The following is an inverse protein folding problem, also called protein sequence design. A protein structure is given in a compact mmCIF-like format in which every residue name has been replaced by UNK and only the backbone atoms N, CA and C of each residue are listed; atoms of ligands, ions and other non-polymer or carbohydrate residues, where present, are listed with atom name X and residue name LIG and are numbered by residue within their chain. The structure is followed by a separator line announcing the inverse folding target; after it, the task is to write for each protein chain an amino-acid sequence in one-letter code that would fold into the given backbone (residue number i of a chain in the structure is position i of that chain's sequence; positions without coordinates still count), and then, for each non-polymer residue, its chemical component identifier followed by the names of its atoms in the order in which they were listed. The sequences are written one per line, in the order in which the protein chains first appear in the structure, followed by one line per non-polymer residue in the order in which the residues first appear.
data_IF_695768058369
#
_entry.id   IF_695768058369
#
_cell.length_a   1.000
_cell.length_b   1.000
_cell.length_c   1.000
_cell.angle_alpha   90.00
_cell.angle_beta   90.00
_cell.angle_gamma   90.00
#
_symmetry.space_group_name_H-M   'P 1'
#
loop_
_entity.id
_entity.type
_entity.pdbx_description
1 polymer ?
#
# COMPACT_ATOMS: atom_id res chain seq x y z
N UNK A 1 8.36 17.52 4.04
CA UNK A 1 7.91 17.76 2.69
C UNK A 1 6.64 16.91 2.53
N UNK A 2 5.36 17.11 2.50
CA UNK A 2 4.21 17.13 2.57
C UNK A 2 4.48 16.68 1.40
N UNK A 3 4.25 14.78 0.83
CA UNK A 3 3.61 13.87 -0.43
C UNK A 3 2.63 14.00 -0.31
N UNK A 4 2.02 14.90 -1.33
CA UNK A 4 0.44 15.14 -2.05
C UNK A 4 -0.22 13.74 -2.33
N UNK A 5 -1.21 13.29 -1.45
CA UNK A 5 -2.56 12.35 -1.55
C UNK A 5 -3.19 12.84 -2.74
N UNK A 6 -3.20 13.51 -3.37
CA UNK A 6 -4.07 14.30 -4.42
C UNK A 6 -3.90 12.90 -5.45
N UNK A 7 -3.97 12.02 -5.86
CA UNK A 7 -3.89 10.24 -6.88
C UNK A 7 -5.29 10.10 -7.18
N UNK A 8 -6.00 10.52 -5.66
CA UNK A 8 -7.54 9.78 -5.88
C UNK A 8 -9.04 10.25 -6.96
N UNK A 9 -8.58 11.33 -7.16
CA UNK A 9 -9.54 12.67 -7.89
C UNK A 9 -9.90 12.41 -9.44
N UNK A 10 -8.55 12.00 -9.84
CA UNK A 10 -8.80 11.82 -11.46
C UNK A 10 -8.78 9.97 -12.14
N UNK A 11 -9.46 9.27 -11.41
CA UNK A 11 -9.99 7.88 -11.97
C UNK A 11 -11.53 8.27 -12.39
N UNK A 12 -11.55 7.76 -13.54
CA UNK A 12 -12.80 7.97 -14.10
C UNK A 12 -13.39 6.77 -14.41
N UNK A 13 -12.78 5.60 -13.67
CA UNK A 13 -12.95 4.39 -13.56
C UNK A 13 -14.07 3.69 -12.10
N UNK A 14 -13.63 4.93 -11.03
CA UNK A 14 -14.76 4.29 -9.69
C UNK A 14 -16.18 5.04 -10.47
N UNK A 15 -16.85 4.67 -9.24
CA UNK A 15 -18.31 4.97 -9.72
C UNK A 15 -18.39 6.29 -8.54
N UNK A 16 -19.31 7.33 -9.23
CA UNK A 16 -19.06 8.91 -8.42
C UNK A 16 -19.09 8.86 -6.95
N UNK A 17 -20.09 7.90 -6.88
CA UNK A 17 -19.96 7.50 -5.43
C UNK A 17 -18.86 7.24 -4.47
N UNK A 18 -18.25 6.32 -5.25
CA UNK A 18 -16.76 5.56 -4.59
C UNK A 18 -15.90 6.72 -4.26
N UNK A 19 -15.86 7.40 -5.37
CA UNK A 19 -14.81 8.82 -5.70
C UNK A 19 -14.95 9.65 -3.97
N UNK A 20 -16.69 10.14 -4.29
CA UNK A 20 -16.83 10.86 -2.53
C UNK A 20 -16.74 10.45 -1.73
N UNK A 21 -17.14 9.03 -1.33
CA UNK A 21 -16.36 8.21 0.22
C UNK A 21 -14.87 8.43 0.24
N UNK A 22 -14.23 7.93 -0.58
CA UNK A 22 -12.81 7.66 -1.03
C UNK A 22 -12.50 9.31 -0.36
N UNK A 23 -12.91 10.49 -1.12
CA UNK A 23 -12.76 11.83 -0.78
C UNK A 23 -12.80 12.14 0.71
N UNK A 24 -13.96 11.70 1.09
CA UNK A 24 -14.48 11.85 2.47
C UNK A 24 -13.86 11.23 3.33
N UNK A 25 -13.32 10.31 3.43
CA UNK A 25 -12.60 9.05 4.01
C UNK A 25 -11.04 9.55 4.17
N UNK A 26 -10.45 10.07 3.09
CA UNK A 26 -8.94 10.53 3.10
C UNK A 26 -9.18 12.35 3.60
N UNK A 27 -9.65 12.71 3.43
CA UNK A 27 -9.97 14.10 4.55
C UNK A 27 -10.13 14.05 5.96
N UNK A 28 -10.85 12.66 6.70
CA UNK A 28 -10.89 12.43 7.84
C UNK A 28 -10.11 11.79 8.35
N UNK A 29 -8.98 10.78 7.56
CA UNK A 29 -8.24 10.68 8.12
C UNK A 29 -7.16 11.35 8.22
N UNK A 30 -6.79 12.23 7.10
CA UNK A 30 -5.70 13.56 6.94
C UNK A 30 -6.17 14.29 8.40
N UNK A 31 -7.57 14.57 8.40
CA UNK A 31 -7.97 15.25 10.01
C UNK A 31 -7.29 15.19 11.15
N UNK A 32 -7.45 13.38 11.24
CA UNK A 32 -7.16 12.75 12.44
C UNK A 32 -5.51 12.66 12.80
N UNK A 33 -4.86 12.97 11.46
CA UNK A 33 -3.81 12.12 11.44
C UNK A 33 -2.66 13.93 11.81
N UNK A 34 -3.25 15.10 11.73
CA UNK A 34 -3.54 16.53 12.18
C UNK A 34 -3.58 16.63 13.78
N UNK A 35 -4.17 16.01 13.81
CA UNK A 35 -4.80 15.70 15.75
C UNK A 35 -3.96 15.43 15.96
N UNK A 36 -2.63 14.23 15.33
CA UNK A 36 -1.98 13.33 16.08
C UNK A 36 -2.63 12.05 16.69
N UNK A 37 -4.00 12.15 16.63
CA UNK A 37 -4.95 10.75 16.89
C UNK A 37 -4.44 10.24 15.49
N UNK A 38 -3.53 8.93 15.84
CA UNK A 38 -3.34 7.88 14.73
C UNK A 38 -3.90 6.49 14.45
N UNK A 39 -4.33 6.37 15.71
CA UNK A 39 -5.48 5.35 16.71
C UNK A 39 -6.95 5.34 15.34
N UNK A 40 -7.53 6.79 15.93
CA UNK A 40 -8.56 7.11 15.35
C UNK A 40 -8.72 6.75 13.76
N UNK A 41 -7.39 7.42 12.96
CA UNK A 41 -6.85 7.41 11.51
C UNK A 41 -7.35 5.70 11.07
N UNK A 42 -7.09 4.65 11.54
CA UNK A 42 -6.89 3.62 11.58
C UNK A 42 -8.08 2.84 10.47
N UNK A 43 -9.36 3.27 11.20
CA UNK A 43 -10.51 2.39 10.64
C UNK A 43 -10.93 3.63 9.56
N UNK A 44 -10.04 4.55 9.73
CA UNK A 44 -10.47 5.15 7.97
C UNK A 44 -9.95 4.80 6.71
N UNK A 45 -8.43 4.45 6.92
CA UNK A 45 -7.56 3.60 6.09
C UNK A 45 -7.80 2.81 5.35
N UNK A 46 -8.09 1.80 6.79
CA UNK A 46 -8.49 0.47 6.70
C UNK A 46 -10.51 0.07 5.44
N UNK A 47 -10.93 1.12 5.73
CA UNK A 47 -11.85 1.72 4.71
C UNK A 47 -11.99 1.78 3.36
N UNK A 48 -10.61 2.79 3.68
CA UNK A 48 -10.11 3.28 2.12
C UNK A 48 -9.57 2.04 1.39
N UNK A 49 -8.71 1.27 1.82
CA UNK A 49 -8.01 -0.19 1.31
C UNK A 49 -9.20 -0.88 0.64
N UNK A 50 -10.44 -1.35 1.38
CA UNK A 50 -11.25 -1.99 1.36
C UNK A 50 -12.28 -1.87 0.12
N UNK A 51 -12.32 -0.39 0.41
CA UNK A 51 -13.05 0.04 -1.17
C UNK A 51 -12.31 0.20 -1.80
N UNK A 52 -11.01 0.09 -2.23
CA UNK A 52 -9.69 0.50 -3.40
C UNK A 52 -10.22 -1.24 -3.79
N UNK A 53 -9.76 -2.30 -2.67
CA UNK A 53 -9.73 -4.07 -3.50
C UNK A 53 -11.00 -4.08 -3.81
N UNK A 54 -12.07 -3.52 -3.55
CA UNK A 54 -13.86 -4.06 -3.95
C UNK A 54 -13.68 -3.30 -5.69
N UNK A 55 -13.04 -2.33 -5.61
CA UNK A 55 -13.03 -1.70 -7.20
C UNK A 55 -12.27 -2.07 -8.11
N UNK A 56 -10.92 -2.76 -7.33
CA UNK A 56 -10.19 -3.10 -8.35
C UNK A 56 -10.90 -4.95 -8.33
N UNK A 57 -11.73 -5.27 -8.19
CA UNK A 57 -12.25 -6.39 -8.10
C UNK A 57 -13.23 -6.50 -9.16
N UNK A 58 -14.26 -5.45 -8.85
CA UNK A 58 -15.19 -5.27 -10.11
C UNK A 58 -14.27 -5.05 -11.24
N UNK A 59 -13.63 -3.89 -11.52
CA UNK A 59 -13.12 -4.14 -12.44
C UNK A 59 -12.23 -4.80 -13.60
N UNK A 60 -11.55 -5.94 -12.61
CA UNK A 60 -10.84 -6.99 -13.14
C UNK A 60 -12.49 -7.90 -14.01
N UNK A 61 -13.38 -8.01 -13.72
CA UNK A 61 -14.45 -8.71 -14.80
C UNK A 61 -14.60 -7.20 -15.85
N UNK A 62 -14.37 -6.64 -15.81
CA UNK A 62 -14.66 -5.66 -16.90
C UNK A 62 -13.52 -5.55 -18.30
N UNK A 63 -12.44 -6.12 -17.97
CA UNK A 63 -11.70 -6.22 -18.98
C UNK A 63 -10.93 -5.49 -19.22
N UNK A 64 -10.84 -4.21 -18.94
CA UNK A 64 -9.90 -3.03 -18.75
C UNK A 64 -8.66 -3.37 -18.07
N UNK A 65 -7.57 -3.98 -18.48
CA UNK A 65 -6.33 -4.02 -18.18
C UNK A 65 -5.63 -2.45 -17.26
N UNK A 66 -5.89 -1.65 -17.85
CA UNK A 66 -4.73 -0.48 -17.90
C UNK A 66 -5.33 0.01 -16.90
N UNK A 67 -6.91 0.26 -16.65
CA UNK A 67 -7.32 1.15 -14.99
C UNK A 67 -7.09 0.45 -14.04
N UNK A 68 -7.39 -1.10 -14.10
CA UNK A 68 -7.00 -2.41 -13.24
C UNK A 68 -5.79 -2.34 -12.83
N UNK A 69 -4.91 -1.80 -13.25
CA UNK A 69 -3.32 -1.78 -12.69
C UNK A 69 -3.28 -0.60 -12.32
N UNK A 70 -4.00 0.49 -12.47
CA UNK A 70 -3.57 2.23 -11.47
C UNK A 70 -4.70 1.66 -10.53
N UNK A 71 -5.72 1.30 -10.23
CA UNK A 71 -6.69 1.24 -9.03
C UNK A 71 -5.82 0.03 -8.27
N UNK A 72 -5.21 -1.13 -8.82
CA UNK A 72 -4.10 -1.66 -7.92
C UNK A 72 -2.79 -1.55 -7.03
N UNK A 73 -2.45 -0.25 -8.03
CA UNK A 73 -1.24 0.69 -7.66
C UNK A 73 -1.93 1.66 -6.27
N UNK A 74 -2.59 2.00 -6.59
CA UNK A 74 -3.45 3.51 -5.76
C UNK A 74 -3.93 2.00 -4.44
N UNK A 75 -4.07 1.10 -4.45
CA UNK A 75 -4.74 0.56 -3.12
C UNK A 75 -3.04 -0.28 -2.76
N UNK A 76 -2.06 -0.51 -3.30
CA UNK A 76 -0.75 -0.61 -2.36
C UNK A 76 -0.58 0.35 -1.77
N UNK A 77 -0.58 1.90 -2.59
CA UNK A 77 -0.28 2.83 -1.47
C UNK A 77 -1.13 3.28 -0.70
N UNK A 78 -2.45 3.10 -0.88
CA UNK A 78 -3.42 3.16 0.69
C UNK A 78 -2.67 1.77 1.76
N UNK A 79 -2.46 0.86 1.32
CA UNK A 79 -1.93 -0.30 2.25
C UNK A 79 -0.90 0.31 2.79
N UNK A 80 0.25 0.67 2.21
CA UNK A 80 1.61 1.14 2.76
C UNK A 80 0.98 2.67 4.21
N UNK A 81 0.03 3.05 3.31
CA UNK A 81 -0.61 4.40 4.10
C UNK A 81 -1.09 3.58 5.85
N UNK A 82 -1.99 2.73 5.99
CA UNK A 82 -2.80 1.95 6.50
C UNK A 82 -1.72 0.93 7.56
N UNK A 83 -0.49 0.56 6.69
CA UNK A 83 0.04 -0.55 7.42
C UNK A 83 1.33 1.00 8.38
N UNK A 84 1.49 1.97 8.00
CA UNK A 84 2.30 2.63 8.97
C UNK A 84 1.48 3.16 9.87
N UNK A 85 0.54 3.47 9.71
CA UNK A 85 -0.34 3.79 10.52
C UNK A 85 -0.60 2.58 11.73
N UNK A 86 -0.82 1.28 11.28
CA UNK A 86 -0.75 0.42 12.39
C UNK A 86 0.74 -0.33 13.30
N UNK A 87 1.68 -0.01 12.63
CA UNK A 87 3.04 0.51 13.30
C UNK A 87 3.36 1.11 13.86
N UNK A 88 3.19 2.18 13.82
CA UNK A 88 3.26 3.59 14.81
C UNK A 88 2.40 3.65 15.92
N UNK A 89 1.11 2.50 15.72
CA UNK A 89 0.03 2.24 16.62
C UNK A 89 0.51 1.09 17.28
N UNK A 90 1.30 0.02 17.40
CA UNK A 90 1.98 -1.23 17.85
C UNK A 90 1.15 -2.65 17.43
N UNK A 91 0.75 -1.97 16.13
CA UNK A 91 -0.10 -3.29 15.90
C UNK A 91 0.37 -3.95 14.74
N UNK A 92 1.53 -4.57 15.37
CA UNK A 92 2.67 -5.15 15.02
C UNK A 92 1.99 -6.76 13.45
N UNK A 93 0.89 -7.74 14.14
CA UNK A 93 0.62 -8.56 13.42
C UNK A 93 -0.43 -8.01 12.18
N UNK A 94 -0.99 -6.85 12.47
CA UNK A 94 -2.04 -6.52 11.12
C UNK A 94 -0.85 -5.68 10.09
N UNK A 95 0.12 -5.08 10.87
CA UNK A 95 0.90 -4.71 9.93
C UNK A 95 1.83 -5.60 8.84
N UNK A 96 1.89 -6.70 9.68
CA UNK A 96 2.84 -7.38 9.05
C UNK A 96 2.26 -8.39 7.61
N UNK A 97 0.84 -8.28 7.75
CA UNK A 97 -0.01 -9.19 6.90
C UNK A 97 -0.16 -7.81 5.81
N UNK A 98 -0.30 -6.48 6.30
CA UNK A 98 -0.69 -5.49 5.29
C UNK A 98 1.10 -5.55 3.80
N UNK A 99 1.84 -4.92 5.15
CA UNK A 99 2.89 -5.03 4.25
C UNK A 99 3.20 -6.30 3.36
N UNK A 100 3.28 -7.49 3.50
CA UNK A 100 3.54 -8.49 3.06
C UNK A 100 2.76 -8.72 1.90
N UNK A 101 1.20 -8.39 1.92
CA UNK A 101 0.70 -8.17 0.53
C UNK A 101 1.17 -7.24 -0.24
N UNK A 102 1.56 -6.06 0.21
CA UNK A 102 2.56 -4.83 -0.69
C UNK A 102 3.35 -5.50 -1.10
N UNK A 103 4.19 -5.92 -0.33
CA UNK A 103 5.58 -6.87 -0.98
C UNK A 103 5.37 -7.45 -2.19
N UNK A 104 4.57 -8.80 -2.03
CA UNK A 104 3.89 -9.51 -2.99
C UNK A 104 3.04 -9.15 -4.38
N UNK A 105 2.43 -8.08 -4.49
CA UNK A 105 2.32 -6.83 -5.18
C UNK A 105 3.26 -6.55 -5.81
N UNK A 106 4.34 -5.72 -5.40
CA UNK A 106 5.54 -5.25 -6.36
C UNK A 106 6.55 -6.13 -6.84
N UNK A 107 6.57 -7.52 -6.31
CA UNK A 107 7.28 -8.30 -6.74
C UNK A 107 6.75 -9.17 -7.83
N UNK A 108 5.29 -9.05 -8.13
CA UNK A 108 4.44 -9.31 -9.07
C UNK A 108 4.69 -8.21 -10.35
N UNK A 109 4.30 -7.35 -9.99
CA UNK A 109 4.55 -5.58 -10.84
C UNK A 109 5.86 -5.96 -11.59
N UNK A 110 6.82 -6.13 -10.50
CA UNK A 110 8.17 -5.83 -11.24
C UNK A 110 8.39 -7.08 -12.49
N UNK A 111 7.36 -8.28 -12.63
CA UNK A 111 7.56 -9.34 -13.35
C UNK A 111 6.57 -8.91 -14.91
N UNK A 112 6.42 -7.52 -14.97
CA UNK A 112 5.82 -7.31 -15.98
C UNK A 112 6.80 -6.91 -17.14
N UNK A 113 6.41 -7.80 -18.36
CA UNK A 113 7.35 -7.13 -19.78
C UNK A 113 7.26 -5.63 -20.03
N UNK A 114 5.78 -5.13 -19.86
CA UNK A 114 5.87 -3.98 -20.44
C UNK A 114 5.88 -2.06 -19.42
N UNK A 115 6.86 -2.58 -18.09
CA UNK A 115 7.36 -1.88 -17.36
C UNK A 115 8.60 -1.60 -17.90
N UNK A 116 8.11 0.33 -17.87
CA UNK A 116 9.48 1.24 -18.57
C UNK A 116 10.41 0.91 -17.08
N UNK A 117 11.76 1.62 -17.44
CA UNK A 117 12.90 1.14 -16.67
C UNK A 117 12.77 2.17 -15.19
N UNK A 118 12.36 4.02 -16.13
CA UNK A 118 11.91 4.52 -14.99
C UNK A 118 11.30 3.72 -13.70
N UNK A 119 9.71 3.36 -14.10
CA UNK A 119 9.00 2.53 -13.18
C UNK A 119 9.65 1.52 -12.71
N UNK A 120 10.39 0.71 -13.23
CA UNK A 120 11.16 -0.28 -12.43
C UNK A 120 11.50 -0.08 -11.24
N UNK A 121 12.81 1.08 -11.77
CA UNK A 121 13.63 1.74 -10.14
C UNK A 121 12.83 2.23 -9.26
N UNK A 122 11.76 2.93 -9.43
CA UNK A 122 10.48 3.82 -8.64
C UNK A 122 10.03 2.27 -7.54
N UNK A 123 9.36 1.13 -8.46
CA UNK A 123 8.81 0.28 -7.69
C UNK A 123 9.66 -0.39 -7.46
N UNK A 124 10.63 -0.90 -7.72
CA UNK A 124 11.78 -1.57 -7.03
C UNK A 124 12.16 -0.74 -5.50
N UNK A 125 12.76 0.75 -6.00
CA UNK A 125 13.12 1.56 -4.73
C UNK A 125 11.98 1.43 -3.49
N UNK A 126 10.34 1.50 -3.95
CA UNK A 126 9.52 1.36 -2.86
C UNK A 126 9.32 -0.21 -2.36
N UNK A 127 9.62 -1.18 -3.33
CA UNK A 127 9.80 -2.80 -2.67
C UNK A 127 10.94 -2.89 -1.64
N UNK A 128 11.89 -2.26 -1.37
CA UNK A 128 12.95 -2.34 -0.83
C UNK A 128 12.60 -1.44 0.15
N UNK A 129 12.20 -0.79 0.77
CA UNK A 129 11.97 0.12 1.71
C UNK A 129 10.67 -0.59 2.66
N UNK A 130 9.39 -1.15 1.61
CA UNK A 130 8.45 -2.06 2.35
C UNK A 130 9.33 -3.55 2.93
N UNK A 131 10.59 -4.09 2.55
CA UNK A 131 10.86 -5.58 3.09
C UNK A 131 11.21 -4.69 4.68
N UNK A 132 12.25 -3.77 4.74
CA UNK A 132 12.61 -2.88 5.81
C UNK A 132 11.71 -3.04 7.28
N UNK A 133 10.24 -2.30 6.46
CA UNK A 133 9.42 -2.48 7.15
C UNK A 133 8.67 -3.72 7.29
N UNK A 134 9.01 -4.36 6.95
CA UNK A 134 8.19 -6.31 6.82
C UNK A 134 9.47 -6.69 7.83
N UNK A 135 10.53 -6.51 8.11
CA UNK A 135 11.48 -7.39 9.15
C UNK A 135 11.27 -6.63 10.00
N UNK A 136 10.95 -5.24 10.21
CA UNK A 136 11.11 -4.89 11.53
C UNK A 136 9.77 -5.19 12.00
N UNK A 137 8.27 -5.18 11.44
CA UNK A 137 7.06 -5.95 12.35
C UNK A 137 7.55 -7.16 12.69
N UNK A 138 8.15 -7.81 11.89
CA UNK A 138 8.80 -9.70 12.49
C UNK A 138 9.23 -9.34 13.68
N UNK A 139 10.46 -8.17 13.89
CA UNK A 139 11.40 -8.14 15.18
C UNK A 139 10.43 -8.00 16.41
N UNK A 140 9.81 -6.96 16.23
CA UNK A 140 8.63 -6.35 17.19
C UNK A 140 7.63 -7.63 17.59
N UNK A 141 7.38 -8.43 16.29
CA UNK A 141 6.67 -9.50 17.00
C UNK A 141 7.76 -10.58 17.89
N UNK A 142 8.99 -10.40 18.02
CA UNK A 142 9.91 -11.33 18.66
C UNK A 142 9.99 -12.31 17.89
N UNK A 143 10.18 -12.37 15.88
CA UNK A 143 10.52 -13.48 14.98
C UNK A 143 11.98 -13.12 14.30
N UNK A 144 12.81 -12.66 14.70
CA UNK A 144 14.15 -12.81 14.32
C UNK A 144 14.78 -13.71 13.16
N UNK A 145 13.67 -15.05 13.48
CA UNK A 145 13.84 -15.90 12.07
C UNK A 145 13.32 -15.26 10.92
N UNK A 146 12.35 -14.90 10.90
CA UNK A 146 11.28 -14.45 9.78
C UNK A 146 11.66 -13.20 9.40
N UNK A 147 12.05 -12.11 10.24
CA UNK A 147 13.34 -10.83 9.86
C UNK A 147 14.14 -11.23 9.11
N UNK A 148 15.11 -12.00 9.51
CA UNK A 148 16.36 -12.30 8.93
C UNK A 148 16.14 -12.97 7.56
N UNK A 149 15.08 -13.71 7.40
CA UNK A 149 14.23 -14.53 5.96
C UNK A 149 14.05 -13.04 5.03
N UNK A 150 13.13 -11.88 5.31
CA UNK A 150 12.94 -10.91 4.61
C UNK A 150 14.17 -10.44 4.17
N UNK A 151 15.09 -10.00 5.19
CA UNK A 151 16.35 -9.44 4.98
C UNK A 151 17.17 -10.10 3.73
N UNK A 152 17.25 -11.36 3.78
CA UNK A 152 17.71 -12.23 2.39
C UNK A 152 16.83 -11.96 1.40
N UNK A 153 15.84 -12.17 1.36
CA UNK A 153 14.68 -12.11 -0.09
C UNK A 153 15.55 -10.18 -0.50
N UNK A 154 15.26 -8.73 0.46
CA UNK A 154 15.24 -7.92 0.29
C UNK A 154 16.82 -8.07 -0.63
N UNK A 155 17.65 -8.83 -0.11
CA UNK A 155 19.43 -8.63 -0.91
C UNK A 155 19.09 -9.07 -2.48
N UNK A 156 18.20 -10.23 -2.71
CA UNK A 156 18.01 -10.83 -3.96
C UNK A 156 17.48 -9.65 -5.18
N UNK A 157 16.64 -8.74 -4.64
CA UNK A 157 16.27 -7.74 -5.20
C UNK A 157 17.00 -6.60 -5.67
N UNK A 158 18.04 -6.41 -4.31
CA UNK A 158 19.26 -5.36 -5.05
C UNK A 158 19.52 -4.80 -5.99
N UNK A 159 19.49 -3.72 -6.62
CA UNK A 159 20.29 -3.33 -8.07
C UNK A 159 21.77 -4.12 -8.62
N UNK A 160 21.91 -5.41 -8.89
CA UNK A 160 23.31 -5.32 -9.18
C UNK A 160 23.96 -4.53 -9.53
#
# INVERSE_FOLDING_TARGET
MARRTTGFLTCNAMEPNTLIELQALTNAANGKKREGNLTATIPYLGKIVHLLDTQTSKQRSAQDKSMTQTLELMGAEARIDFANALFQTQQYAECEVQTGLVCKFFERYLKKPDLNQSERIGIQSKLLVQYDAWADCYENLGNSFLADKIRKRKEKVLPK
#
